data_IF_273588058650
#
_entry.id   IF_273588058650
#
_cell.length_a   1.000
_cell.length_b   1.000
_cell.length_c   1.000
_cell.angle_alpha   90.00
_cell.angle_beta   90.00
_cell.angle_gamma   90.00
#
_symmetry.space_group_name_H-M   'P 1'
#
loop_
_entity.id
_entity.type
_entity.pdbx_description
1 polymer ?
#
# COMPACT_ATOMS: atom_id res chain seq x y z
N UNK A 1 -5.26 -11.05 5.05
CA UNK A 1 -3.90 -10.58 5.64
C UNK A 1 -4.10 -9.78 6.42
N UNK A 2 -4.24 -10.27 7.47
CA UNK A 2 -4.29 -9.00 8.88
C UNK A 2 -3.25 -7.65 9.06
N UNK A 3 -2.19 -8.18 8.65
CA UNK A 3 -1.14 -7.41 8.91
C UNK A 3 -0.87 -6.59 7.67
N UNK A 4 -0.98 -6.81 6.37
CA UNK A 4 -0.76 -5.61 5.17
C UNK A 4 -1.88 -4.46 5.28
N UNK A 5 -3.63 -5.04 5.46
CA UNK A 5 -4.77 -3.78 5.95
C UNK A 5 -4.01 -3.23 7.67
N UNK A 6 -3.53 -4.30 7.95
CA UNK A 6 -3.02 -3.13 9.25
C UNK A 6 -1.79 -1.98 8.87
N UNK A 7 -1.28 -2.35 8.09
CA UNK A 7 0.30 -1.17 8.03
C UNK A 7 -0.77 -0.29 6.54
N UNK A 8 -1.83 -0.67 5.78
CA UNK A 8 -2.13 0.41 5.12
C UNK A 8 -3.21 1.60 5.81
N UNK A 9 -3.70 0.62 6.31
CA UNK A 9 -4.44 1.98 7.50
C UNK A 9 -3.36 2.72 8.20
N UNK A 10 -2.55 2.20 8.90
CA UNK A 10 -1.19 3.15 9.49
C UNK A 10 -0.44 4.22 8.54
N UNK A 11 -0.17 3.63 6.95
CA UNK A 11 0.29 4.69 6.47
C UNK A 11 -0.30 5.27 5.79
N UNK A 12 -1.50 5.02 5.17
CA UNK A 12 -2.45 6.15 4.08
C UNK A 12 -3.53 6.28 4.93
N UNK A 13 -3.98 6.27 6.18
CA UNK A 13 -5.26 6.59 6.93
C UNK A 13 -6.64 5.54 6.33
N UNK A 14 -6.33 4.86 5.54
CA UNK A 14 -7.63 4.30 4.87
C UNK A 14 -8.17 3.49 6.31
N UNK A 15 -9.63 3.68 5.66
CA UNK A 15 -10.83 2.92 6.85
C UNK A 15 -10.15 1.07 6.64
N UNK A 16 -10.90 0.10 7.39
CA UNK A 16 -10.15 -1.46 8.13
C UNK A 16 -10.62 -2.08 6.57
N UNK A 17 -12.46 -1.31 5.52
CA UNK A 17 -13.10 -1.79 4.52
C UNK A 17 -11.93 -1.52 3.72
N UNK A 18 -11.69 -0.47 3.41
CA UNK A 18 -11.13 -0.01 1.76
C UNK A 18 -9.60 -0.74 2.21
N UNK A 19 -8.65 -0.97 3.25
CA UNK A 19 -7.53 -1.76 3.77
C UNK A 19 -7.78 -2.79 3.14
N UNK A 20 -8.70 -3.68 3.69
CA UNK A 20 -9.14 -5.16 3.45
C UNK A 20 -9.01 -5.29 1.66
N UNK A 21 -10.03 -4.73 1.60
CA UNK A 21 -10.45 -4.64 -0.01
C UNK A 21 -8.56 -4.39 -0.97
N UNK A 22 -7.92 -3.55 -0.86
CA UNK A 22 -6.98 -3.39 -1.25
C UNK A 22 -5.56 -4.44 -0.79
N UNK A 23 -5.71 -5.24 0.85
CA UNK A 23 -4.90 -5.82 0.55
C UNK A 23 -5.29 -7.30 0.08
N UNK A 24 -6.97 -7.72 -0.53
CA UNK A 24 -7.26 -8.83 -0.96
C UNK A 24 -7.34 -8.66 -2.61
N UNK A 25 -7.09 -7.38 -3.19
CA UNK A 25 -6.92 -7.11 -4.38
C UNK A 25 -5.25 -7.69 -4.46
N UNK A 26 -3.98 -7.20 -3.46
CA UNK A 26 -3.13 -7.71 -3.66
C UNK A 26 -2.82 -9.37 -3.38
N UNK A 27 -3.66 -9.62 -2.88
CA UNK A 27 -3.59 -11.52 -2.73
C UNK A 27 -4.06 -12.19 -3.70
N UNK A 28 -5.41 -12.02 -4.40
CA UNK A 28 -5.89 -12.13 -5.46
C UNK A 28 -5.40 -11.76 -6.58
N UNK A 29 -4.71 -10.78 -7.23
CA UNK A 29 -3.81 -10.05 -8.54
C UNK A 29 -2.58 -10.64 -8.46
N UNK A 30 -1.80 -10.30 -7.02
CA UNK A 30 -0.37 -10.05 -6.92
C UNK A 30 -0.28 -8.21 -6.64
N UNK A 31 -0.90 -7.54 -7.37
CA UNK A 31 -0.40 -6.17 -7.04
C UNK A 31 -1.73 -4.96 -6.83
N UNK A 32 -1.23 -4.20 -6.06
CA UNK A 32 -2.95 -2.99 -6.03
C UNK A 32 -2.27 -1.52 -6.18
N UNK A 33 -2.73 -0.66 -6.47
CA UNK A 33 -2.22 0.49 -6.59
C UNK A 33 -2.68 1.10 -5.21
N UNK A 34 -1.97 1.53 -4.17
CA UNK A 34 -2.40 1.63 -3.02
C UNK A 34 -2.20 3.17 -2.39
N UNK A 35 -1.60 4.26 -3.03
CA UNK A 35 -1.39 5.17 -2.60
C UNK A 35 -0.58 6.09 -4.57
N UNK A 36 -1.60 7.11 -4.41
CA UNK A 36 -1.18 8.17 -5.60
C UNK A 36 -0.74 9.79 -5.35
N UNK A 37 0.30 10.27 -6.54
CA UNK A 37 0.50 11.67 -5.58
C UNK A 37 1.74 11.74 -6.49
N UNK A 38 2.84 13.12 -5.88
CA UNK A 38 3.54 13.18 -6.92
C UNK A 38 5.19 12.58 -6.62
N UNK A 39 5.75 12.26 -7.59
CA UNK A 39 7.23 11.38 -7.58
C UNK A 39 7.69 11.28 -6.12
N UNK A 40 8.26 12.35 -5.56
CA UNK A 40 8.48 12.66 -4.01
C UNK A 40 7.52 11.64 -3.09
N UNK A 41 6.02 12.00 -2.97
CA UNK A 41 5.04 11.44 -1.92
C UNK A 41 5.33 10.01 -2.16
N UNK A 42 5.08 9.60 -3.66
CA UNK A 42 5.40 7.59 -4.06
C UNK A 42 6.43 7.54 -3.32
N UNK A 43 8.01 7.72 -3.65
CA UNK A 43 9.11 7.87 -3.70
C UNK A 43 8.99 7.28 -1.93
N UNK A 44 8.47 7.99 -0.80
CA UNK A 44 8.29 8.10 0.62
C UNK A 44 8.17 7.26 0.95
N UNK A 45 6.48 7.07 0.41
CA UNK A 45 5.53 5.88 0.33
C UNK A 45 5.76 4.23 0.37
N UNK A 46 6.68 4.24 -0.87
CA UNK A 46 7.45 2.87 -1.22
C UNK A 46 8.50 2.90 0.17
N UNK A 47 9.18 3.87 0.38
CA UNK A 47 10.33 3.65 1.22
C UNK A 47 9.62 3.07 2.59
N UNK A 48 8.33 3.67 3.22
CA UNK A 48 7.80 3.58 4.34
C UNK A 48 7.40 1.55 4.23
N UNK A 49 6.86 1.22 3.40
CA UNK A 49 6.09 0.00 3.00
C UNK A 49 7.35 -1.30 3.17
N UNK A 50 8.61 -0.78 2.26
CA UNK A 50 9.64 -1.34 2.62
C UNK A 50 9.85 -1.34 4.33
N UNK A 51 9.91 -0.76 5.15
CA UNK A 51 10.61 -0.64 6.37
C UNK A 51 9.38 -1.33 7.43
N UNK A 52 8.51 -1.41 6.26
CA UNK A 52 7.09 -2.66 7.41
C UNK A 52 7.30 -3.92 6.53
N UNK A 53 8.53 -4.31 5.82
CA UNK A 53 8.73 -5.69 5.41
C UNK A 53 8.03 -5.84 3.71
N UNK A 54 6.78 -4.71 3.45
CA UNK A 54 6.06 -4.65 2.48
C UNK A 54 6.89 -4.52 1.10
N UNK A 55 7.13 -5.39 0.29
CA UNK A 55 7.34 -4.87 -1.07
C UNK A 55 6.48 -4.01 -1.53
N UNK A 56 7.23 -2.62 -2.15
CA UNK A 56 6.16 -1.62 -2.69
C UNK A 56 7.21 -1.09 -4.37
N UNK A 57 6.70 -1.23 -5.42
CA UNK A 57 7.49 0.08 -6.73
C UNK A 57 6.44 0.82 -6.79
N UNK A 58 7.19 1.99 -7.77
CA UNK A 58 6.36 3.21 -8.11
C UNK A 58 6.52 3.04 -9.83
N UNK A 59 4.98 3.05 -10.16
CA UNK A 59 4.62 3.45 -11.67
C UNK A 59 3.75 4.63 -11.84
N UNK A 60 4.68 5.32 -13.27
CA UNK A 60 3.86 6.25 -13.40
C UNK A 60 3.07 5.97 -14.93
N UNK A 61 1.79 6.43 -14.31
CA UNK A 61 0.89 6.34 -15.45
C UNK A 61 0.93 7.03 -16.94
#
# INVERSE_FOLDING_TARGET
MSYVSFVFQKLFGYSKEKANELMMEVHNKGKSAVSQGTREKAELDVFRLHQHGLWATLQQD
#
